data_IF_739167543653
#
_entry.id   IF_739167543653
#
_cell.length_a   1.000
_cell.length_b   1.000
_cell.length_c   1.000
_cell.angle_alpha   90.00
_cell.angle_beta   90.00
_cell.angle_gamma   90.00
#
_symmetry.space_group_name_H-M   'P 1'
#
loop_
_entity.id
_entity.type
_entity.pdbx_description
1 polymer ?
#
# COMPACT_ATOMS: atom_id res chain seq x y z
N UNK A 1 14.27 -16.51 2.49
CA UNK A 1 14.93 -16.37 3.44
C UNK A 1 15.73 -18.02 2.64
N UNK A 2 17.03 -17.96 2.56
CA UNK A 2 17.69 -18.80 2.83
C UNK A 2 18.74 -19.13 4.18
N UNK A 3 17.76 -20.35 5.08
CA UNK A 3 18.76 -20.65 6.41
C UNK A 3 19.50 -22.14 5.96
N UNK A 4 19.95 -22.38 7.13
CA UNK A 4 21.16 -23.70 7.31
C UNK A 4 19.93 -24.45 7.59
N UNK A 5 20.06 -26.12 7.44
CA UNK A 5 19.62 -26.96 7.73
C UNK A 5 18.84 -27.14 9.67
N UNK A 6 19.47 -26.41 9.95
CA UNK A 6 19.71 -26.35 11.91
C UNK A 6 18.66 -25.56 11.79
N UNK A 7 18.51 -24.09 11.15
CA UNK A 7 17.67 -23.18 10.96
C UNK A 7 15.97 -23.85 10.85
N UNK A 8 15.92 -24.65 10.05
CA UNK A 8 14.58 -25.17 9.12
C UNK A 8 13.38 -25.14 10.13
N UNK A 9 13.97 -26.12 11.18
CA UNK A 9 12.99 -26.39 12.50
C UNK A 9 12.60 -25.15 13.60
N UNK A 10 13.55 -24.18 13.57
CA UNK A 10 12.84 -23.09 14.31
C UNK A 10 12.07 -22.32 13.17
N UNK A 11 12.73 -21.98 12.06
CA UNK A 11 11.43 -21.05 11.49
C UNK A 11 10.44 -22.00 11.25
N UNK A 12 9.95 -23.20 11.02
CA UNK A 12 8.96 -23.88 11.15
C UNK A 12 7.78 -23.80 12.52
N UNK A 13 8.94 -23.99 13.55
CA UNK A 13 7.86 -23.54 14.64
C UNK A 13 7.47 -21.94 14.91
N UNK A 14 7.97 -21.39 14.75
CA UNK A 14 7.93 -19.84 14.27
C UNK A 14 6.58 -19.39 13.21
N UNK A 15 6.64 -20.13 12.35
CA UNK A 15 6.18 -19.84 11.32
C UNK A 15 4.66 -20.22 11.89
N UNK A 16 4.58 -21.39 12.54
CA UNK A 16 3.03 -22.27 13.23
C UNK A 16 2.55 -21.55 14.50
N UNK A 17 3.42 -20.88 15.24
CA UNK A 17 3.25 -19.96 16.08
C UNK A 17 2.09 -18.81 15.77
N UNK A 18 3.04 -18.30 14.71
CA UNK A 18 2.42 -16.66 13.85
C UNK A 18 1.50 -16.89 13.60
N UNK A 19 1.20 -18.31 12.44
CA UNK A 19 0.29 -18.52 11.71
C UNK A 19 -1.35 -18.73 12.48
N UNK A 20 -1.06 -19.62 14.13
CA UNK A 20 -1.87 -19.66 14.71
C UNK A 20 -3.11 -17.97 15.01
N UNK A 21 -1.54 -17.11 15.61
CA UNK A 21 -1.93 -16.14 15.64
C UNK A 21 -2.87 -15.30 14.79
N UNK A 22 -2.44 -15.02 13.40
CA UNK A 22 -2.84 -14.45 12.37
C UNK A 22 -4.31 -15.22 11.71
N UNK A 23 -4.59 -17.01 11.76
CA UNK A 23 -5.91 -17.63 12.36
C UNK A 23 -6.80 -17.11 13.40
N UNK A 24 -6.62 -16.80 14.03
CA UNK A 24 -7.63 -16.19 15.33
C UNK A 24 -7.31 -14.96 15.12
N UNK A 25 -7.38 -14.13 14.44
CA UNK A 25 -7.13 -12.50 14.37
C UNK A 25 -8.37 -12.30 12.87
N UNK A 26 -7.75 -13.11 12.08
CA UNK A 26 -8.44 -12.79 10.50
C UNK A 26 -9.30 -13.95 10.46
N UNK A 27 -9.79 -14.88 10.94
CA UNK A 27 -10.72 -15.89 11.51
C UNK A 27 -12.36 -15.36 10.84
N UNK A 28 -12.68 -14.45 11.20
CA UNK A 28 -14.16 -13.69 10.14
C UNK A 28 -13.92 -13.09 9.26
N UNK A 29 -12.36 -12.88 8.72
CA UNK A 29 -12.16 -12.23 6.95
C UNK A 29 -11.85 -13.07 6.19
N UNK A 30 -11.09 -13.69 6.80
CA UNK A 30 -10.27 -14.84 6.04
C UNK A 30 -9.84 -15.88 6.53
N UNK A 31 -11.40 -16.95 6.35
CA UNK A 31 -11.84 -18.33 7.17
C UNK A 31 -10.65 -19.10 6.53
N UNK A 32 -10.08 -19.27 5.64
CA UNK A 32 -9.12 -19.92 5.01
C UNK A 32 -7.76 -19.61 4.43
N UNK A 33 -7.31 -18.75 5.21
CA UNK A 33 -5.83 -18.21 5.71
C UNK A 33 -5.28 -19.24 5.84
N UNK A 34 -3.82 -20.00 4.85
CA UNK A 34 -3.28 -20.56 5.17
C UNK A 34 -1.84 -20.51 5.12
N UNK A 35 -0.75 -20.74 5.74
CA UNK A 35 0.87 -20.63 5.81
C UNK A 35 1.47 -22.35 5.18
N UNK A 36 2.55 -21.98 4.36
CA UNK A 36 2.79 -23.03 4.07
C UNK A 36 4.61 -23.00 3.98
N UNK A 37 5.03 -23.82 4.73
CA UNK A 37 6.88 -23.75 4.29
C UNK A 37 7.22 -25.14 3.82
N UNK A 38 7.41 -24.63 2.69
CA UNK A 38 8.23 -25.49 1.50
C UNK A 38 9.42 -25.61 1.38
N UNK A 39 10.49 -27.15 1.32
CA UNK A 39 11.65 -26.52 0.59
C UNK A 39 12.25 -26.30 -0.43
N UNK A 40 12.99 -25.97 -1.10
CA UNK A 40 13.31 -25.68 -2.10
C UNK A 40 14.53 -26.11 -2.66
N UNK A 41 15.60 -26.29 -3.61
CA UNK A 41 17.17 -26.00 -4.33
C UNK A 41 17.66 -25.63 -3.28
N UNK A 42 18.90 -25.66 -2.54
CA UNK A 42 19.38 -24.66 -2.23
C UNK A 42 19.92 -23.43 -3.57
N UNK A 43 20.03 -21.97 -2.99
CA UNK A 43 20.55 -21.14 -3.81
C UNK A 43 21.77 -20.58 -3.73
N UNK A 44 22.58 -20.59 -4.71
CA UNK A 44 23.69 -20.35 -4.99
C UNK A 44 24.38 -19.06 -4.35
N UNK A 45 23.55 -17.96 -4.62
CA UNK A 45 23.87 -16.25 -3.44
C UNK A 45 22.56 -16.16 -2.48
N UNK A 46 23.00 -15.86 -1.70
CA UNK A 46 22.09 -15.19 -0.78
C UNK A 46 22.39 -13.63 -0.48
N UNK A 47 21.75 -12.96 0.04
CA UNK A 47 21.42 -11.78 0.41
C UNK A 47 22.43 -11.07 1.46
N UNK A 48 23.54 -10.94 1.83
CA UNK A 48 24.35 -10.33 3.33
C UNK A 48 23.40 -10.68 4.34
N UNK A 49 24.05 -10.32 5.49
CA UNK A 49 22.86 -10.49 6.90
C UNK A 49 22.92 -9.04 7.19
N UNK A 50 23.80 -7.93 6.50
CA UNK A 50 23.83 -6.24 6.63
C UNK A 50 22.02 -6.06 6.13
N UNK A 51 22.46 -6.03 4.47
CA UNK A 51 21.90 -5.81 3.63
C UNK A 51 20.31 -6.12 4.24
N UNK A 52 20.09 -7.69 4.25
CA UNK A 52 18.80 -8.29 4.42
C UNK A 52 18.50 -7.60 5.99
N UNK A 53 18.97 -7.01 7.11
CA UNK A 53 18.70 -6.67 8.07
C UNK A 53 18.02 -5.16 8.36
N UNK A 54 18.43 -4.27 7.00
CA UNK A 54 18.04 -3.49 6.48
C UNK A 54 17.27 -3.50 5.75
N UNK A 55 16.95 -3.91 4.83
CA UNK A 55 15.69 -4.33 3.78
C UNK A 55 14.14 -4.46 4.77
N UNK A 56 14.45 -5.70 5.77
CA UNK A 56 13.51 -6.16 6.42
C UNK A 56 13.00 -5.32 7.48
N UNK A 57 13.93 -4.33 8.24
CA UNK A 57 13.74 -3.28 9.26
C UNK A 57 12.75 -2.14 8.07
N UNK A 58 13.62 -1.71 7.27
CA UNK A 58 12.95 -0.62 6.25
C UNK A 58 11.83 -1.16 5.61
N UNK A 59 11.33 -2.20 4.94
CA UNK A 59 10.09 -2.71 5.01
C UNK A 59 8.66 -2.61 5.68
N UNK A 60 9.66 -2.93 7.00
CA UNK A 60 8.72 -3.34 8.69
C UNK A 60 8.18 -1.75 8.88
N UNK A 61 9.09 -1.05 9.19
CA UNK A 61 8.83 0.67 9.11
C UNK A 61 8.11 1.50 8.37
N UNK A 62 7.88 1.35 6.89
CA UNK A 62 7.00 1.97 6.16
C UNK A 62 5.65 1.69 6.49
N UNK A 63 4.84 2.75 6.29
CA UNK A 63 3.84 2.55 6.18
C UNK A 63 2.86 2.13 5.22
N UNK A 64 2.06 0.78 5.52
CA UNK A 64 1.18 0.19 4.31
C UNK A 64 -0.51 -0.05 4.86
N UNK A 65 -0.88 1.08 3.47
CA UNK A 65 -2.63 0.80 3.82
C UNK A 65 -3.06 2.21 4.22
N UNK A 66 -4.37 2.12 5.11
CA UNK A 66 -5.08 3.75 5.28
C UNK A 66 -3.92 4.61 5.91
N UNK A 67 -3.83 5.85 5.94
CA UNK A 67 -2.88 6.39 6.71
C UNK A 67 -3.98 7.85 7.31
N UNK A 68 -4.49 7.98 6.01
CA UNK A 68 -6.24 9.04 6.92
C UNK A 68 -7.44 8.70 6.20
N UNK A 69 -8.00 9.67 7.11
CA UNK A 69 -9.58 9.30 6.31
C UNK A 69 -9.68 10.89 6.28
N UNK A 70 -10.49 11.02 4.97
CA UNK A 70 -11.16 12.20 4.85
C UNK A 70 -12.12 13.17 6.08
N UNK A 71 -11.77 14.24 6.34
CA UNK A 71 -12.06 15.19 7.25
C UNK A 71 -13.62 15.69 6.69
N UNK A 72 -13.65 15.79 5.53
CA UNK A 72 -14.86 16.63 4.80
C UNK A 72 -16.05 15.20 4.43
N UNK A 73 -15.56 14.05 4.10
CA UNK A 73 -16.67 13.11 3.49
C UNK A 73 -16.69 11.77 4.69
N UNK A 74 -17.48 11.26 5.22
CA UNK A 74 -17.26 10.15 6.38
C UNK A 74 -17.20 9.28 5.75
N UNK A 75 -16.73 8.00 5.67
CA UNK A 75 -15.96 6.73 5.00
C UNK A 75 -15.18 6.94 3.86
N UNK A 76 -14.62 7.82 3.72
CA UNK A 76 -13.89 8.44 2.58
C UNK A 76 -12.09 8.47 2.71
N UNK A 77 -11.42 7.41 2.50
CA UNK A 77 -10.01 7.12 2.29
C UNK A 77 -9.72 8.42 1.83
N UNK A 78 -8.48 9.28 2.72
CA UNK A 78 -7.95 10.59 1.92
C UNK A 78 -7.03 10.36 1.75
N UNK A 79 -5.62 9.80 2.38
CA UNK A 79 -4.52 9.46 2.47
C UNK A 79 -4.25 7.76 2.51
N UNK A 80 -3.79 7.44 1.61
CA UNK A 80 -3.12 5.66 1.53
C UNK A 80 -1.80 5.72 1.05
N UNK A 81 -1.10 4.48 1.64
CA UNK A 81 0.30 4.02 1.06
C UNK A 81 0.19 2.81 0.73
N UNK A 82 0.96 1.98 -0.41
CA UNK A 82 0.75 0.72 -0.83
C UNK A 82 2.32 0.54 -0.91
N UNK A 83 2.52 -0.73 -0.13
CA UNK A 83 4.08 -1.32 -1.03
C UNK A 83 3.81 -2.34 -1.99
N UNK A 84 3.75 -1.80 -3.28
CA UNK A 84 3.42 -2.11 -4.37
C UNK A 84 4.42 -3.49 -4.76
N UNK A 85 5.39 -3.51 -4.48
CA UNK A 85 6.03 -4.55 -4.73
C UNK A 85 8.04 -4.55 -4.17
N UNK A 86 8.23 -5.62 -3.92
CA UNK A 86 9.79 -6.11 -3.85
C UNK A 86 9.84 -7.14 -4.90
N UNK A 87 11.36 -6.74 -5.64
CA UNK A 87 11.83 -7.17 -6.65
C UNK A 87 13.42 -7.82 -6.59
N UNK A 88 13.42 -8.63 -6.92
CA UNK A 88 15.20 -8.48 -7.68
C UNK A 88 15.47 -8.25 -8.87
N UNK A 89 16.52 -7.23 -9.14
CA UNK A 89 16.79 -6.80 -10.57
C UNK A 89 17.92 -7.12 -11.17
N UNK A 90 18.44 -6.91 -12.08
CA UNK A 90 19.69 -7.14 -11.99
C UNK A 90 19.87 -5.97 -11.84
N UNK A 91 21.86 -6.83 -11.38
CA UNK A 91 23.41 -6.52 -10.39
C UNK A 91 22.85 -6.71 -9.21
N UNK A 92 22.42 -7.77 -9.05
CA UNK A 92 21.94 -7.87 -6.81
C UNK A 92 21.42 -6.87 -6.63
N UNK A 93 20.57 -6.11 -6.90
CA UNK A 93 19.38 -5.13 -6.89
C UNK A 93 18.38 -5.53 -6.04
N UNK A 94 17.90 -4.92 -4.90
CA UNK A 94 16.19 -5.32 -5.17
C UNK A 94 15.85 -4.18 -5.02
N UNK A 95 14.58 -4.13 -6.21
CA UNK A 95 14.15 -2.78 -6.16
C UNK A 95 12.39 -2.87 -5.54
N UNK A 96 12.27 -2.05 -4.22
CA UNK A 96 11.00 -1.45 -3.58
C UNK A 96 9.89 -0.63 -4.47
N UNK A 97 9.28 -0.80 -4.63
CA UNK A 97 7.99 0.16 -5.43
C UNK A 97 7.33 0.28 -4.60
N UNK A 98 6.35 1.48 -3.97
CA UNK A 98 5.33 2.16 -3.35
C UNK A 98 4.88 3.51 -3.76
N UNK A 99 3.60 3.10 -3.77
CA UNK A 99 2.76 4.28 -4.33
C UNK A 99 1.52 4.78 -3.08
N UNK A 100 1.65 6.01 -3.17
CA UNK A 100 1.50 6.82 -1.96
C UNK A 100 -0.31 7.88 -2.87
N UNK A 101 -1.12 7.94 -1.80
CA UNK A 101 -2.17 8.56 -3.03
C UNK A 101 -2.65 9.41 -1.73
N UNK A 102 -3.59 10.62 -2.15
CA UNK A 102 -4.09 11.76 -1.62
C UNK A 102 -5.10 12.62 -2.38
N UNK A 103 -6.05 12.68 -1.46
CA UNK A 103 -6.77 13.93 -2.15
C UNK A 103 -6.15 15.42 -1.56
N UNK A 104 -5.11 15.56 -0.74
CA UNK A 104 -4.71 16.19 -0.45
C UNK A 104 -3.16 16.31 -0.77
N UNK A 105 -2.83 17.36 -1.30
CA UNK A 105 -1.06 17.38 -1.84
C UNK A 105 -0.26 17.59 -0.78
N UNK A 106 -0.38 18.13 -0.22
CA UNK A 106 0.61 18.41 1.36
C UNK A 106 0.76 17.30 2.01
N UNK A 107 -0.91 16.71 2.17
CA UNK A 107 -0.49 15.02 2.75
C UNK A 107 -0.14 13.80 2.43
N UNK A 108 0.33 13.73 0.56
CA UNK A 108 0.56 13.53 -0.24
C UNK A 108 1.93 13.19 0.13
N UNK A 109 2.68 14.47 -0.25
CA UNK A 109 4.01 14.88 -0.19
C UNK A 109 4.77 14.02 1.32
N UNK A 110 4.13 14.59 2.45
CA UNK A 110 4.37 14.42 3.87
C UNK A 110 4.56 12.48 4.01
N UNK A 111 3.49 12.15 2.92
CA UNK A 111 3.39 10.70 3.33
C UNK A 111 4.83 10.47 2.67
N UNK A 112 4.96 10.67 1.55
CA UNK A 112 5.86 10.01 0.62
C UNK A 112 7.74 10.70 1.27
N UNK A 113 7.63 11.77 1.75
CA UNK A 113 8.99 11.82 2.81
C UNK A 113 9.12 11.06 3.58
N UNK A 114 7.94 10.70 4.65
CA UNK A 114 7.63 9.36 5.68
C UNK A 114 8.42 8.29 5.00
N UNK A 115 8.00 7.59 3.81
CA UNK A 115 8.38 6.34 2.97
C UNK A 115 9.61 6.52 2.62
N UNK A 116 10.25 7.69 1.81
CA UNK A 116 11.21 8.12 1.68
C UNK A 116 12.63 8.39 3.10
N UNK A 117 12.24 8.46 3.85
CA UNK A 117 13.32 8.88 4.80
C UNK A 117 13.15 7.38 5.59
N UNK A 118 12.61 6.46 5.69
CA UNK A 118 12.95 4.89 6.54
C UNK A 118 13.30 3.90 5.41
N UNK A 119 13.16 3.89 4.08
CA UNK A 119 14.25 3.47 3.13
C UNK A 119 15.76 3.98 3.29
N UNK A 120 15.71 5.54 3.37
CA UNK A 120 17.30 6.33 3.24
C UNK A 120 18.31 5.69 4.85
N UNK A 121 17.04 5.61 5.83
CA UNK A 121 17.28 5.23 6.96
C UNK A 121 17.94 3.74 7.28
N UNK A 122 17.44 2.63 6.26
CA UNK A 122 17.68 1.21 5.70
C UNK A 122 19.01 1.87 4.54
N UNK A 123 19.45 2.41 4.20
CA UNK A 123 20.69 2.38 3.66
C UNK A 123 20.09 1.79 1.89
N UNK A 124 18.82 2.34 1.52
CA UNK A 124 18.97 2.57 0.30
C UNK A 124 18.93 4.27 -0.48
N UNK A 125 19.20 3.65 -2.03
CA UNK A 125 18.83 4.87 -2.50
C UNK A 125 17.44 5.11 -3.17
N UNK A 126 16.55 6.17 -3.23
CA UNK A 126 15.28 6.70 -3.14
C UNK A 126 15.50 7.53 -4.21
N UNK A 127 14.57 7.47 -5.26
CA UNK A 127 13.53 8.22 -6.24
C UNK A 127 12.25 8.48 -5.60
N UNK A 128 11.92 9.91 -6.41
CA UNK A 128 10.89 9.83 -6.34
C UNK A 128 9.70 10.44 -7.10
N UNK A 129 9.29 10.04 -8.20
CA UNK A 129 8.40 10.83 -9.29
C UNK A 129 7.46 11.33 -8.79
N UNK A 130 7.33 12.40 -9.55
CA UNK A 130 6.38 13.62 -9.53
C UNK A 130 4.60 13.19 -9.17
N UNK A 131 4.67 12.07 -9.54
CA UNK A 131 3.08 11.49 -9.91
C UNK A 131 2.21 12.88 -10.74
N UNK A 132 0.23 11.91 -10.55
CA UNK A 132 -0.28 13.47 -11.01
C UNK A 132 -1.01 13.70 -9.86
N UNK A 133 -1.93 14.70 -9.94
CA UNK A 133 -2.64 15.59 -8.59
C UNK A 133 -3.77 14.67 -8.31
N UNK A 134 -3.72 15.00 -6.78
CA UNK A 134 -5.04 14.26 -6.19
C UNK A 134 -6.28 14.73 -7.00
N UNK A 135 -7.37 14.17 -6.88
CA UNK A 135 -8.59 14.82 -7.07
C UNK A 135 -9.25 15.17 -5.71
N UNK A 136 -9.92 16.03 -5.18
CA UNK A 136 -10.81 16.33 -3.95
C UNK A 136 -12.16 16.89 -4.65
N UNK A 137 -13.01 15.57 -4.12
CA UNK A 137 -14.29 15.88 -4.30
C UNK A 137 -15.05 16.81 -4.10
N UNK A 138 -15.50 18.09 -4.79
CA UNK A 138 -16.39 18.93 -4.92
C UNK A 138 -17.80 18.82 -4.69
N UNK A 139 -18.31 18.58 -3.94
CA UNK A 139 -20.38 17.85 -3.20
C UNK A 139 -21.17 19.39 -3.67
N UNK A 140 -20.59 20.23 -4.19
CA UNK A 140 -21.53 21.33 -4.17
C UNK A 140 -21.30 22.05 -6.02
N UNK A 141 -20.61 21.48 -5.99
CA UNK A 141 -20.55 21.47 -7.81
C UNK A 141 -21.74 21.49 -8.74
N UNK A 142 -21.99 22.56 -8.88
CA UNK A 142 -23.28 22.81 -9.97
C UNK A 142 -23.57 21.72 -10.97
N UNK A 143 -22.40 21.19 -11.78
CA UNK A 143 -22.44 19.76 -12.67
C UNK A 143 -22.91 18.81 -11.77
N UNK A 144 -22.55 18.40 -10.75
CA UNK A 144 -23.21 17.39 -9.60
C UNK A 144 -24.95 17.41 -9.62
N UNK A 145 -25.16 18.55 -9.74
CA UNK A 145 -26.46 19.06 -9.39
C UNK A 145 -27.41 18.53 -10.66
N UNK A 146 -26.94 19.21 -11.72
CA UNK A 146 -27.85 18.89 -13.11
C UNK A 146 -27.35 17.71 -13.43
N UNK A 147 -26.31 16.98 -12.89
CA UNK A 147 -26.22 14.95 -13.71
C UNK A 147 -27.25 14.31 -12.47
N UNK A 148 -27.48 14.89 -10.95
CA UNK A 148 -28.20 14.29 -10.28
C UNK A 148 -29.37 14.83 -10.47
N UNK A 149 -30.62 15.65 -11.24
CA UNK A 149 -31.27 15.99 -11.76
C UNK A 149 -31.72 15.36 -13.02
N UNK A 150 -31.01 15.31 -13.87
CA UNK A 150 -30.93 14.61 -15.28
C UNK A 150 -31.29 13.10 -14.94
N UNK A 151 -30.45 12.83 -14.15
CA UNK A 151 -31.12 10.84 -13.50
C UNK A 151 -31.65 10.69 -12.62
N UNK A 152 -32.77 11.63 -12.04
CA UNK A 152 -34.08 11.41 -11.66
C UNK A 152 -35.14 11.63 -12.94
N UNK A 153 -34.59 12.46 -13.85
CA UNK A 153 -35.97 12.77 -14.34
C UNK A 153 -35.71 11.63 -15.56
N UNK A 154 -34.63 10.92 -16.20
CA UNK A 154 -34.66 9.64 -16.93
C UNK A 154 -34.80 8.52 -16.41
N UNK A 155 -34.59 8.60 -14.93
CA UNK A 155 -34.77 6.92 -14.22
C UNK A 155 -36.12 6.53 -12.95
N UNK A 156 -36.53 7.78 -12.98
CA UNK A 156 -37.27 8.24 -12.12
C UNK A 156 -37.13 7.80 -9.93
N UNK A 157 -35.86 7.83 -10.06
CA UNK A 157 -34.87 7.41 -8.67
C UNK A 157 -33.71 8.28 -8.19
N UNK A 158 -34.14 8.91 -7.13
CA UNK A 158 -32.38 9.60 -7.04
C UNK A 158 -30.87 8.98 -6.62
N UNK A 159 -29.90 9.19 -7.71
CA UNK A 159 -28.77 8.71 -7.55
C UNK A 159 -28.17 9.01 -6.25
N UNK A 160 -27.33 7.87 -6.30
CA UNK A 160 -26.30 7.51 -4.97
C UNK A 160 -25.09 8.35 -5.50
N UNK A 161 -24.83 9.54 -4.85
CA UNK A 161 -23.59 10.26 -5.13
C UNK A 161 -22.57 9.35 -4.52
N UNK A 162 -21.24 9.14 -4.66
CA UNK A 162 -20.36 8.51 -4.03
C UNK A 162 -18.90 9.23 -4.44
N UNK A 163 -18.03 9.25 -3.29
CA UNK A 163 -16.49 9.62 -3.97
C UNK A 163 -16.30 7.92 -3.47
N UNK A 164 -14.79 8.39 -4.21
CA UNK A 164 -13.78 7.48 -4.03
C UNK A 164 -12.34 8.04 -4.16
N UNK A 165 -11.59 7.25 -3.36
CA UNK A 165 -9.82 7.11 -3.36
C UNK A 165 -9.41 6.78 -4.72
N UNK A 166 -9.77 7.75 -5.72
CA UNK A 166 -8.36 7.91 -7.11
C UNK A 166 -8.02 8.87 -7.80
N UNK A 167 -6.64 9.01 -8.53
CA UNK A 167 -6.90 10.12 -9.09
C UNK A 167 -7.85 10.03 -10.15
N UNK A 168 -7.91 11.13 -11.12
CA UNK A 168 -8.77 10.55 -12.23
C UNK A 168 -7.82 11.53 -13.58
N UNK A 169 -8.09 11.03 -14.79
CA UNK A 169 -7.64 11.68 -15.45
C UNK A 169 -8.18 13.13 -15.75
N UNK A 170 -9.41 13.59 -15.80
CA UNK A 170 -9.51 14.89 -15.78
C UNK A 170 -9.17 15.76 -14.76
N UNK A 171 -8.62 14.91 -13.09
CA UNK A 171 -7.88 16.04 -12.52
C UNK A 171 -6.17 16.68 -13.47
N UNK A 172 -6.24 16.38 -14.24
CA UNK A 172 -5.02 16.70 -14.99
C UNK A 172 -5.43 18.07 -15.63
N UNK A 173 -6.58 18.25 -16.04
CA UNK A 173 -6.98 19.25 -16.80
C UNK A 173 -7.49 20.51 -15.34
N UNK A 174 -7.46 20.69 -14.28
CA UNK A 174 -7.54 21.34 -13.32
C UNK A 174 -6.64 22.36 -12.68
N UNK A 175 -5.21 22.18 -12.78
CA UNK A 175 -4.11 22.63 -12.84
C UNK A 175 -3.74 24.11 -13.76
#
# INVERSE_FOLDING_TARGET
MCGTYEDKESVRVDLNIYTAELENEYAATEPNLRTELSSESPCKEAIDMTTAGHLLRAVYAVHNGVYAMSQDIPGLVETSSNLASIKQVEGNKIKIVTSQRSSILSSRKDMSEMIRSAFLLGGAEVTTGEGYPGWKPNTDSPVLKVAVDSYKKLFGVEPKVKAIHAGLECGLFLE
#
